data_IF_001499203641
#
_entry.id   IF_001499203641
#
_cell.length_a   1.000
_cell.length_b   1.000
_cell.length_c   1.000
_cell.angle_alpha   90.00
_cell.angle_beta   90.00
_cell.angle_gamma   90.00
#
_symmetry.space_group_name_H-M   'P 1'
#
loop_
_entity.id
_entity.type
_entity.pdbx_description
1 polymer ?
#
# COMPACT_ATOMS: atom_id res chain seq x y z
N UNK A 1 -28.12 31.47 22.81
CA UNK A 1 -26.55 31.71 22.53
C UNK A 1 -25.98 30.31 22.96
N UNK A 2 -25.56 30.53 24.19
CA UNK A 2 -24.80 29.47 24.82
C UNK A 2 -25.50 27.75 24.53
N UNK A 3 -26.82 27.32 24.10
CA UNK A 3 -27.41 26.36 23.36
C UNK A 3 -27.14 26.03 22.50
N UNK A 4 -26.86 27.11 21.46
CA UNK A 4 -26.52 27.12 20.35
C UNK A 4 -25.23 26.52 19.83
N UNK A 5 -24.59 26.99 20.74
CA UNK A 5 -22.52 26.91 20.56
C UNK A 5 -22.35 25.50 21.06
N UNK A 6 -23.27 25.12 22.44
CA UNK A 6 -23.05 23.62 22.23
C UNK A 6 -23.28 22.64 21.57
N UNK A 7 -24.22 23.29 20.88
CA UNK A 7 -25.18 22.01 19.82
C UNK A 7 -23.76 22.24 18.49
N UNK A 8 -23.05 23.13 17.86
CA UNK A 8 -22.24 23.68 17.15
C UNK A 8 -21.05 22.36 17.44
N UNK A 9 -20.46 22.84 18.89
CA UNK A 9 -19.53 22.07 19.75
C UNK A 9 -19.76 20.62 19.41
N UNK A 10 -20.68 19.88 19.49
CA UNK A 10 -20.93 18.36 19.82
C UNK A 10 -21.03 17.64 17.85
N UNK A 11 -21.22 18.58 17.39
CA UNK A 11 -21.32 18.13 15.92
C UNK A 11 -20.43 18.38 15.02
N UNK A 12 -19.37 19.14 15.52
CA UNK A 12 -18.13 19.24 15.36
C UNK A 12 -17.26 18.06 15.79
N UNK A 13 -17.57 17.82 16.71
CA UNK A 13 -16.34 16.33 17.49
C UNK A 13 -17.04 15.10 16.32
N UNK A 14 -18.41 15.06 16.09
CA UNK A 14 -18.89 13.80 14.97
C UNK A 14 -18.37 13.57 13.45
N UNK A 15 -17.56 14.89 13.13
CA UNK A 15 -17.06 15.33 11.74
C UNK A 15 -15.60 14.88 11.78
N UNK A 16 -14.99 14.24 12.54
CA UNK A 16 -13.64 13.85 12.48
C UNK A 16 -13.19 12.68 13.66
N UNK A 17 -14.86 11.30 13.32
CA UNK A 17 -14.46 10.22 13.34
C UNK A 17 -14.01 9.40 12.11
N UNK A 18 -12.44 8.35 12.30
CA UNK A 18 -12.23 8.52 11.52
C UNK A 18 -12.68 7.04 11.12
N UNK A 19 -12.92 6.17 9.77
CA UNK A 19 -13.01 4.88 9.70
C UNK A 19 -12.65 4.21 9.39
N UNK A 20 -13.11 2.78 10.49
CA UNK A 20 -12.93 1.39 10.29
C UNK A 20 -12.14 0.80 9.24
N UNK A 21 -11.03 0.46 8.89
CA UNK A 21 -10.24 -0.52 7.94
C UNK A 21 -9.88 -1.49 8.50
N UNK A 22 -10.05 -3.08 7.61
CA UNK A 22 -9.56 -4.15 8.11
C UNK A 22 -8.78 -4.62 6.85
N UNK A 23 -7.39 -5.28 7.46
CA UNK A 23 -6.14 -5.42 5.85
C UNK A 23 -6.40 -6.96 6.42
N UNK A 24 -6.66 -7.49 5.33
CA UNK A 24 -6.82 -9.68 5.00
C UNK A 24 -5.34 -9.76 4.23
N UNK A 25 -4.52 -10.55 5.34
CA UNK A 25 -3.03 -11.12 4.69
C UNK A 25 -3.34 -11.58 3.41
N UNK A 26 -2.66 -10.45 2.47
CA UNK A 26 -2.13 -10.45 1.24
C UNK A 26 -1.90 -12.36 0.54
N UNK A 27 -2.07 -12.57 -0.21
CA UNK A 27 -1.99 -14.20 -1.20
C UNK A 27 -0.93 -13.78 -2.03
N UNK A 28 0.09 -14.87 -1.61
CA UNK A 28 1.44 -15.21 -2.51
C UNK A 28 1.49 -15.58 -2.97
N UNK A 29 1.97 -15.13 -4.46
CA UNK A 29 2.00 -16.21 -5.86
C UNK A 29 3.03 -15.75 -6.14
N UNK A 30 3.76 -17.18 -6.12
CA UNK A 30 5.51 -16.94 -6.61
C UNK A 30 6.04 -16.81 -5.35
N UNK A 31 5.63 -16.20 -4.38
CA UNK A 31 6.22 -16.25 -3.22
C UNK A 31 5.98 -17.00 -2.23
N UNK A 32 6.52 -17.22 -0.86
CA UNK A 32 6.38 -17.61 0.31
C UNK A 32 5.05 -17.06 1.08
N UNK A 33 4.12 -17.63 1.79
CA UNK A 33 2.60 -17.23 2.14
C UNK A 33 3.54 -16.23 3.41
N UNK A 34 4.33 -16.75 4.27
CA UNK A 34 5.37 -16.12 5.28
C UNK A 34 5.73 -14.83 4.75
N UNK A 35 6.27 -14.32 3.56
CA UNK A 35 6.85 -13.29 2.87
C UNK A 35 5.66 -12.28 2.63
N UNK A 36 4.47 -12.96 2.08
CA UNK A 36 3.69 -12.20 2.09
C UNK A 36 2.70 -11.59 3.13
N UNK A 37 2.54 -12.31 4.29
CA UNK A 37 2.53 -12.17 5.44
C UNK A 37 3.27 -10.80 6.20
N UNK A 38 4.38 -11.01 6.11
CA UNK A 38 5.46 -9.89 6.28
C UNK A 38 5.08 -8.60 5.75
N UNK A 39 5.00 -8.94 4.12
CA UNK A 39 4.58 -7.49 3.64
C UNK A 39 3.14 -6.53 4.01
N UNK A 40 2.64 -7.53 4.19
CA UNK A 40 0.87 -7.44 4.63
C UNK A 40 0.67 -6.84 5.80
N UNK A 41 2.03 -7.19 6.87
CA UNK A 41 2.44 -6.44 7.99
C UNK A 41 2.99 -4.81 8.18
N UNK A 42 3.81 -5.03 6.92
CA UNK A 42 4.33 -4.07 6.49
C UNK A 42 3.39 -2.94 6.07
N UNK A 43 2.48 -2.76 5.15
CA UNK A 43 1.16 -2.24 4.83
C UNK A 43 0.63 -1.78 5.76
N UNK A 44 0.14 -2.52 6.67
CA UNK A 44 -0.87 -2.40 7.73
C UNK A 44 0.01 -1.21 8.89
N UNK A 45 1.22 -1.50 9.23
CA UNK A 45 2.07 -0.01 10.07
C UNK A 45 2.03 1.11 9.08
N UNK A 46 2.29 0.73 7.78
CA UNK A 46 2.33 2.50 6.70
C UNK A 46 0.85 2.95 6.76
N UNK A 47 -0.13 2.03 6.77
CA UNK A 47 -1.47 2.43 6.98
C UNK A 47 -2.04 3.55 7.97
N UNK A 48 -1.67 2.95 9.51
CA UNK A 48 -1.36 2.81 10.59
C UNK A 48 -0.70 4.65 10.59
N UNK A 49 0.61 4.24 10.35
CA UNK A 49 0.99 5.81 10.43
C UNK A 49 0.84 7.07 9.56
N UNK A 50 0.05 6.69 8.24
CA UNK A 50 -0.38 8.01 7.64
C UNK A 50 -2.04 8.48 8.32
N UNK A 51 -2.59 7.48 9.46
CA UNK A 51 -3.75 8.14 10.32
C UNK A 51 -4.81 8.28 9.10
N UNK A 52 -5.03 8.08 8.11
CA UNK A 52 -6.49 8.18 7.23
C UNK A 52 -7.70 7.72 7.94
N UNK A 53 -7.19 6.41 8.30
CA UNK A 53 -8.28 5.26 8.94
C UNK A 53 -7.74 4.79 10.23
N UNK A 54 -8.83 4.35 10.31
CA UNK A 54 -8.36 3.79 12.06
C UNK A 54 -8.62 1.66 11.62
N UNK A 55 -7.25 1.75 11.74
CA UNK A 55 -6.63 -0.04 11.11
C UNK A 55 -7.15 -0.60 12.46
N UNK A 56 -8.21 -2.04 11.87
CA UNK A 56 -8.10 -2.56 12.88
C UNK A 56 -7.31 -3.48 12.97
N UNK A 57 -6.78 -3.82 14.63
CA UNK A 57 -5.56 -4.67 14.89
C UNK A 57 -5.44 -5.96 14.58
N UNK A 58 -5.01 -7.27 14.02
CA UNK A 58 -5.22 -8.13 13.83
C UNK A 58 -5.17 -9.44 14.91
N UNK A 59 -4.96 -9.31 15.93
CA UNK A 59 -5.16 -10.16 17.04
C UNK A 59 -7.16 -9.68 17.26
N UNK A 60 -7.84 -8.37 17.35
CA UNK A 60 -8.87 -8.24 16.95
C UNK A 60 -9.62 -8.80 16.26
N UNK A 61 -9.06 -8.97 15.28
CA UNK A 61 -9.50 -9.62 13.65
C UNK A 61 -9.72 -11.40 14.60
N UNK A 62 -8.63 -11.71 14.67
CA UNK A 62 -8.67 -12.81 15.14
C UNK A 62 -9.89 -13.86 15.92
N UNK A 63 -9.81 -12.84 17.15
CA UNK A 63 -10.83 -12.88 18.13
C UNK A 63 -12.43 -12.67 17.44
N UNK A 64 -12.67 -11.97 16.54
CA UNK A 64 -14.42 -11.57 15.94
C UNK A 64 -14.32 -12.77 15.48
N UNK A 65 -13.40 -13.27 14.62
CA UNK A 65 -13.55 -14.28 13.36
C UNK A 65 -13.81 -15.44 14.03
N UNK A 66 -12.85 -15.84 15.34
CA UNK A 66 -13.01 -17.25 15.99
C UNK A 66 -14.29 -17.10 16.92
N UNK A 67 -15.24 -15.91 17.28
CA UNK A 67 -16.15 -16.56 18.04
C UNK A 67 -17.55 -16.43 17.23
N UNK A 68 -17.11 -16.03 15.33
CA UNK A 68 -18.20 -16.76 14.47
C UNK A 68 -17.97 -17.86 13.85
N UNK A 69 -17.02 -18.87 13.98
CA UNK A 69 -16.54 -19.69 13.70
C UNK A 69 -16.00 -20.21 11.86
N UNK A 70 -15.88 -18.72 12.18
CA UNK A 70 -15.55 -18.21 10.78
C UNK A 70 -14.12 -18.62 10.31
N UNK A 71 -13.11 -19.50 9.30
CA UNK A 71 -12.09 -19.38 8.87
C UNK A 71 -11.32 -18.69 7.44
N UNK A 72 -10.96 -17.56 7.36
CA UNK A 72 -10.61 -16.39 6.54
C UNK A 72 -9.61 -16.49 6.04
N UNK A 73 -8.52 -17.76 5.43
CA UNK A 73 -7.48 -17.92 4.58
C UNK A 73 -7.91 -17.73 3.34
N UNK A 74 -7.25 -16.89 2.58
CA UNK A 74 -7.57 -17.36 1.23
C UNK A 74 -8.52 -16.16 0.33
N UNK A 75 -9.14 -14.93 1.52
CA UNK A 75 -10.36 -14.10 0.63
C UNK A 75 -9.76 -13.18 0.27
N UNK A 76 -9.47 -13.14 -1.33
CA UNK A 76 -8.98 -12.18 -2.69
C UNK A 76 -10.26 -11.77 -2.99
N UNK A 77 -11.45 -12.32 -3.01
CA UNK A 77 -12.49 -12.15 -3.82
C UNK A 77 -13.08 -10.70 -3.09
N UNK A 78 -13.83 -9.91 -3.48
CA UNK A 78 -14.94 -8.78 -3.34
C UNK A 78 -16.05 -9.68 -2.43
N UNK A 79 -16.65 -11.00 -2.52
CA UNK A 79 -17.99 -10.76 -1.67
C UNK A 79 -17.11 -11.30 -0.36
N UNK A 80 -16.19 -12.20 -0.60
CA UNK A 80 -15.56 -13.07 0.69
C UNK A 80 -15.44 -11.41 1.59
N UNK A 81 -14.45 -10.48 1.22
CA UNK A 81 -14.05 -9.38 1.78
C UNK A 81 -15.29 -8.66 2.70
N UNK A 82 -16.56 -8.18 1.63
CA UNK A 82 -17.59 -7.72 2.39
C UNK A 82 -18.33 -8.58 3.41
N UNK A 83 -18.36 -9.98 3.22
CA UNK A 83 -18.65 -10.55 4.20
C UNK A 83 -18.12 -10.49 5.64
N UNK A 84 -16.88 -10.66 5.56
CA UNK A 84 -15.66 -10.35 6.56
C UNK A 84 -15.75 -8.97 7.54
N UNK A 85 -15.86 -8.06 6.35
CA UNK A 85 -15.94 -6.49 6.62
C UNK A 85 -17.17 -6.07 7.52
N UNK A 86 -18.31 -6.91 7.05
CA UNK A 86 -19.44 -7.02 7.98
C UNK A 86 -19.47 -7.67 9.67
N UNK A 87 -18.77 -8.87 9.68
CA UNK A 87 -18.57 -9.94 10.57
C UNK A 87 -17.63 -8.46 11.47
N UNK A 88 -16.32 -7.95 10.78
CA UNK A 88 -15.64 -7.35 11.85
C UNK A 88 -15.87 -6.02 12.30
N UNK A 89 -17.35 -5.24 11.50
CA UNK A 89 -17.45 -3.60 12.02
C UNK A 89 -16.42 -3.06 11.49
N UNK A 90 -15.58 -3.22 10.00
CA UNK A 90 -14.92 -2.53 9.32
C UNK A 90 -16.05 -1.82 7.67
N UNK A 91 -15.75 -0.13 7.68
CA UNK A 91 -16.07 -0.07 6.37
C UNK A 91 -15.47 -0.30 5.58
N UNK A 92 -14.46 -0.32 5.28
CA UNK A 92 -13.46 -0.84 4.09
C UNK A 92 -12.84 -1.81 4.33
N UNK A 93 -12.21 -2.93 3.67
CA UNK A 93 -11.60 -4.12 3.49
C UNK A 93 -9.76 -3.82 2.39
N UNK A 94 -9.47 -3.67 3.32
CA UNK A 94 -8.03 -3.55 1.84
C UNK A 94 -7.61 -5.55 1.46
N UNK A 95 -7.78 -5.46 0.15
CA UNK A 95 -7.46 -7.27 -0.12
C UNK A 95 -6.19 -6.80 -0.90
N UNK A 96 -5.24 -8.20 -1.49
CA UNK A 96 -4.68 -7.98 -2.98
C UNK A 96 -3.54 -9.48 -2.63
N UNK A 97 -2.99 -9.25 -3.95
CA UNK A 97 -1.76 -9.99 -4.16
C UNK A 97 -0.37 -9.27 -3.95
N UNK A 98 0.24 -10.17 -4.11
CA UNK A 98 2.30 -10.24 -3.63
C UNK A 98 2.43 -11.39 -5.07
N UNK A 99 3.17 -10.81 -6.16
CA UNK A 99 3.28 -12.37 -6.86
C UNK A 99 5.24 -11.69 -7.63
N UNK A 100 5.14 -12.51 -7.46
CA UNK A 100 6.97 -13.21 -7.96
C UNK A 100 7.11 -14.03 -9.53
N UNK A 101 6.91 -13.05 -10.84
CA UNK A 101 6.82 -14.15 -12.13
C UNK A 101 7.92 -13.52 -12.98
N UNK A 102 8.56 -14.32 -13.01
CA UNK A 102 10.15 -14.21 -13.73
C UNK A 102 10.90 -13.43 -13.07
N UNK A 103 10.99 -12.34 -12.77
CA UNK A 103 11.96 -11.16 -12.31
C UNK A 103 11.69 -9.92 -11.91
N UNK A 104 10.01 -10.36 -12.14
CA UNK A 104 9.42 -9.24 -11.53
C UNK A 104 8.59 -9.68 -10.31
N UNK A 105 8.46 -8.50 -9.07
CA UNK A 105 8.03 -8.65 -7.93
C UNK A 105 6.65 -7.34 -8.31
N UNK A 106 5.44 -8.03 -8.26
CA UNK A 106 4.12 -6.80 -8.33
C UNK A 106 3.48 -7.26 -6.69
N UNK A 107 3.03 -5.90 -6.48
CA UNK A 107 1.73 -5.57 -5.48
C UNK A 107 0.43 -5.30 -6.00
N UNK A 108 -0.89 -5.80 -6.15
CA UNK A 108 -1.94 -5.65 -6.63
C UNK A 108 -3.02 -5.63 -5.24
N UNK A 109 -3.24 -4.38 -5.13
CA UNK A 109 -4.02 -4.00 -3.59
C UNK A 109 -5.58 -3.02 -4.03
N UNK A 110 -7.00 -3.64 -3.19
CA UNK A 110 -7.64 -2.69 -3.14
C UNK A 110 -8.20 -2.64 -2.15
N UNK A 111 -8.96 -1.29 -1.93
CA UNK A 111 -9.79 -1.07 -1.14
C UNK A 111 -11.54 -0.70 -1.34
N UNK A 112 -11.82 -2.35 -0.52
CA UNK A 112 -13.04 -2.12 -0.97
C UNK A 112 -14.41 -1.78 0.07
N UNK A 113 -15.31 -1.24 -0.16
CA UNK A 113 -16.38 -0.61 0.13
C UNK A 113 -17.00 -2.03 0.74
N UNK A 114 -17.86 -1.89 1.92
CA UNK A 114 -18.51 -2.58 2.82
C UNK A 114 -19.67 -2.87 2.53
N UNK A 115 -20.27 -1.94 2.61
CA UNK A 115 -21.75 -1.25 2.26
C UNK A 115 -21.63 -1.26 0.88
N UNK A 116 -21.08 -1.17 -0.56
CA UNK A 116 -21.34 -0.99 -1.93
C UNK A 116 -20.62 -2.31 -2.37
N UNK A 117 -19.79 -2.87 -1.89
CA UNK A 117 -18.98 -4.37 -2.40
C UNK A 117 -17.89 -3.58 -3.82
N UNK A 118 -18.16 -2.19 -3.85
CA UNK A 118 -17.37 -1.86 -4.91
C UNK A 118 -16.14 -1.21 -4.36
N UNK A 119 -15.61 -1.46 -5.46
CA UNK A 119 -13.66 -0.55 -5.31
C UNK A 119 -13.41 0.50 -5.23
N UNK A 120 -13.17 1.35 -3.73
CA UNK A 120 -12.87 2.26 -3.83
C UNK A 120 -11.90 3.06 -3.86
N UNK A 121 -10.78 2.05 -4.08
CA UNK A 121 -9.35 2.47 -4.20
C UNK A 121 -8.41 1.66 -4.87
N UNK A 122 -7.23 1.72 -5.17
CA UNK A 122 -6.57 0.50 -5.82
C UNK A 122 -4.93 1.23 -5.54
N UNK A 123 -4.13 0.02 -5.19
CA UNK A 123 -3.09 0.42 -4.69
C UNK A 123 -1.94 -0.61 -5.63
N UNK A 124 -0.82 -0.17 -6.75
CA UNK A 124 -0.16 -0.74 -7.36
C UNK A 124 1.48 -0.39 -7.21
N UNK A 125 2.66 -1.83 -7.42
CA UNK A 125 3.50 -1.33 -7.01
C UNK A 125 4.62 -2.66 -8.15
N UNK A 126 5.35 -2.30 -8.78
CA UNK A 126 5.52 -3.33 -9.47
C UNK A 126 7.79 -2.89 -9.50
N UNK A 127 8.27 -3.92 -9.44
CA UNK A 127 9.76 -3.83 -9.23
C UNK A 127 10.71 -5.02 -9.73
N UNK A 128 11.60 -4.83 -10.46
CA UNK A 128 12.92 -6.13 -10.74
C UNK A 128 13.94 -6.21 -9.97
N UNK A 129 13.52 -5.39 -8.82
CA UNK A 129 14.81 -5.72 -7.89
C UNK A 129 14.73 -6.56 -7.06
N UNK A 130 15.05 -7.09 -5.92
CA UNK A 130 14.95 -7.51 -4.58
C UNK A 130 13.23 -7.45 -3.86
N UNK A 131 12.85 -8.99 -3.15
CA UNK A 131 11.77 -8.67 -2.10
C UNK A 131 12.07 -7.48 -1.35
N UNK A 132 13.32 -7.09 -0.62
CA UNK A 132 13.72 -6.02 0.08
C UNK A 132 12.98 -4.53 -0.36
N UNK A 133 12.81 -4.40 -1.39
CA UNK A 133 12.05 -2.93 -2.26
C UNK A 133 10.82 -3.05 -2.24
N UNK A 134 10.03 -4.35 -2.26
CA UNK A 134 8.88 -4.19 -1.66
C UNK A 134 8.50 -3.63 0.06
N UNK A 135 9.42 -3.85 0.34
CA UNK A 135 9.13 -4.03 1.53
C UNK A 135 9.63 -2.63 2.39
N UNK A 136 10.72 -2.17 1.80
CA UNK A 136 11.16 -0.75 1.76
C UNK A 136 10.54 0.09 1.07
N UNK A 137 9.75 0.20 0.22
CA UNK A 137 9.31 0.99 -0.80
C UNK A 137 7.72 0.96 -1.19
N UNK A 138 7.28 -0.83 -1.57
CA UNK A 138 6.11 -1.13 -2.48
C UNK A 138 5.30 -0.81 -1.08
N UNK A 139 5.54 -1.12 0.01
CA UNK A 139 4.22 -1.11 0.98
C UNK A 139 4.41 -0.07 1.96
N UNK A 140 4.80 0.96 1.15
CA UNK A 140 4.86 2.51 1.58
C UNK A 140 4.23 2.61 0.09
N UNK A 141 4.37 2.77 -0.78
CA UNK A 141 3.75 3.13 -1.80
C UNK A 141 2.18 2.89 -2.31
N UNK A 142 2.18 1.89 -1.76
CA UNK A 142 0.47 0.98 -1.62
C UNK A 142 -0.59 1.76 -0.75
N UNK A 143 0.33 2.23 0.40
CA UNK A 143 -0.54 2.87 1.45
C UNK A 143 -1.17 4.14 1.31
N UNK A 144 0.52 4.68 0.34
CA UNK A 144 -0.49 6.09 -0.14
C UNK A 144 -1.52 6.28 -1.02
N UNK A 145 -1.34 5.27 -1.88
CA UNK A 145 -2.26 5.19 -3.01
C UNK A 145 -3.67 4.76 -2.47
N UNK A 146 -3.49 3.71 -1.42
CA UNK A 146 -4.91 3.13 -0.96
C UNK A 146 -5.51 4.59 -0.10
N UNK A 147 -4.69 5.10 0.28
CA UNK A 147 -5.26 6.26 1.41
C UNK A 147 -5.53 8.05 0.02
N UNK A 148 -5.12 7.48 -1.07
CA UNK A 148 -5.20 8.87 -2.60
C UNK A 148 -4.62 10.25 -1.79
N UNK A 149 -3.59 9.77 -1.05
CA UNK A 149 -2.48 10.73 -0.53
C UNK A 149 -1.49 10.78 -1.55
N UNK A 150 -0.88 12.16 -1.73
CA UNK A 150 0.65 12.34 -2.31
C UNK A 150 1.79 11.82 -1.62
N UNK A 151 2.52 10.21 -2.29
CA UNK A 151 3.65 10.18 -1.28
C UNK A 151 4.67 11.14 -1.15
N UNK A 152 5.47 11.24 -0.04
CA UNK A 152 6.33 12.47 0.22
C UNK A 152 7.60 12.13 -0.37
N UNK A 153 7.64 13.88 -0.98
CA UNK A 153 9.01 13.89 -2.05
C UNK A 153 9.82 13.21 -2.03
N UNK A 154 10.27 12.96 -0.86
CA UNK A 154 11.43 12.15 -0.09
C UNK A 154 11.91 11.03 -0.98
N UNK A 155 10.89 9.96 -0.81
CA UNK A 155 10.55 8.74 -1.55
C UNK A 155 10.73 8.95 -3.28
N UNK A 156 10.09 10.14 -4.27
CA UNK A 156 10.04 10.26 -5.70
C UNK A 156 11.58 10.18 -5.94
N UNK A 157 12.27 11.34 -5.15
CA UNK A 157 14.07 11.75 -4.98
C UNK A 157 14.79 10.42 -4.77
N UNK A 158 14.29 9.73 -3.75
CA UNK A 158 15.29 8.36 -3.99
C UNK A 158 14.77 7.24 -5.26
N UNK A 159 13.44 7.89 -6.02
CA UNK A 159 13.39 6.62 -7.03
C UNK A 159 14.13 7.14 -7.92
N UNK A 160 14.57 8.88 -8.00
CA UNK A 160 15.17 9.25 -9.05
C UNK A 160 16.62 8.79 -9.09
N UNK A 161 17.40 8.79 -8.28
CA UNK A 161 18.98 8.49 -7.64
C UNK A 161 18.88 7.10 -7.77
N UNK A 162 18.00 6.32 -7.70
CA UNK A 162 17.99 4.54 -8.27
C UNK A 162 17.95 4.67 -9.67
N UNK A 163 17.35 5.19 -10.01
CA UNK A 163 17.04 5.24 -11.94
C UNK A 163 18.52 5.77 -12.23
N UNK A 164 19.11 6.82 -11.86
CA UNK A 164 19.87 7.15 -12.27
C UNK A 164 21.20 6.56 -11.83
N UNK A 165 21.18 5.64 -10.65
CA UNK A 165 22.26 4.76 -10.25
C UNK A 165 22.85 3.33 -10.92
N UNK A 166 21.25 2.83 -11.46
CA UNK A 166 21.37 1.97 -12.14
C UNK A 166 21.46 2.08 -14.21
N UNK A 167 21.59 3.32 -14.02
CA UNK A 167 21.69 4.14 -15.49
C UNK A 167 23.20 4.54 -15.83
N UNK A 168 24.01 4.59 -14.45
CA UNK A 168 25.25 5.47 -14.06
C UNK A 168 26.10 4.75 -15.86
N UNK A 169 26.32 3.89 -16.30
CA UNK A 169 26.91 3.20 -17.21
C UNK A 169 26.45 3.99 -18.83
N UNK A 170 25.01 4.03 -19.11
CA UNK A 170 25.24 4.44 -20.41
C UNK A 170 25.33 6.79 -19.99
N UNK A 171 25.30 7.03 -19.01
CA UNK A 171 26.05 8.61 -19.15
C UNK A 171 27.74 8.66 -19.18
N UNK A 172 28.50 7.66 -18.60
CA UNK A 172 29.81 7.02 -18.62
C UNK A 172 30.20 6.94 -20.07
N UNK A 173 29.26 6.55 -21.25
CA UNK A 173 29.91 6.26 -22.32
C UNK A 173 29.69 7.31 -23.31
N UNK A 174 28.66 8.43 -23.04
CA UNK A 174 28.15 9.68 -23.60
C UNK A 174 29.27 10.70 -23.53
N UNK A 175 29.67 10.35 -22.03
CA UNK A 175 30.86 11.59 -22.02
C UNK A 175 32.26 11.50 -22.43
N UNK A 176 32.23 9.90 -22.38
CA UNK A 176 33.90 9.45 -23.19
C UNK A 176 33.44 9.61 -24.77
N UNK A 177 32.70 9.89 -25.22
CA UNK A 177 32.38 9.90 -26.96
C UNK A 177 32.36 11.50 -27.01
N UNK A 178 31.87 12.33 -26.08
CA UNK A 178 32.23 13.97 -25.94
C UNK A 178 33.45 14.40 -26.14
N UNK A 179 34.75 13.91 -25.28
CA UNK A 179 35.92 13.72 -25.22
C UNK A 179 36.89 13.30 -26.21
N UNK A 180 36.57 11.95 -27.11
CA UNK A 180 36.67 12.35 -28.61
C UNK A 180 36.67 12.55 -29.17
N UNK A 181 35.23 13.59 -29.64
CA UNK A 181 35.51 14.79 -30.31
C UNK A 181 35.77 15.69 -30.92
N UNK A 182 36.45 16.38 -29.21
CA UNK A 182 37.08 17.33 -29.61
C UNK A 182 38.68 17.31 -29.91
N UNK A 183 39.31 16.14 -29.97
CA UNK A 183 40.73 16.11 -30.39
C UNK A 183 40.91 15.75 -31.90
N UNK A 184 39.99 16.26 -32.63
CA UNK A 184 40.24 16.01 -34.28
C UNK A 184 40.32 17.36 -35.21
N UNK A 185 40.13 18.40 -34.70
CA UNK A 185 40.44 19.74 -35.25
C UNK A 185 41.78 20.07 -35.39
N UNK A 186 42.41 19.81 -36.94
CA UNK A 186 43.67 20.30 -36.92
C UNK A 186 43.72 21.95 -37.20
N UNK A 187 44.54 22.07 -36.95
CA UNK A 187 45.25 23.73 -36.76
C UNK A 187 45.09 24.21 -38.71
#
# INVERSE_FOLDING_TARGET
MKKLLLIILLIVNSLFAREYIAIIDFEGIGILESEARVLTQRLTSEMITLEEYQVLERSEMKRLLSEQKFQYSGCVDTKCAVELGKMLGAKYMVVGTISHIGKTFSIDSRLISVESGEAYGSGKYETNASIDKLIRHGMQSVAYQLCELDPPAISMMKNITDIISDNWFYFGSISMLLWLGWGLLPA
#
